data_IF_823093057996
#
_entry.id   IF_823093057996
#
_cell.length_a   1.000
_cell.length_b   1.000
_cell.length_c   1.000
_cell.angle_alpha   90.00
_cell.angle_beta   90.00
_cell.angle_gamma   90.00
#
_symmetry.space_group_name_H-M   'P 1'
#
loop_
_entity.id
_entity.type
_entity.pdbx_description
1 polymer ?
2 non-polymer ?
3 water ?
#
# COMPACT_ATOMS: atom_id res chain seq x y z
N UNK A 6 17.41 4.04 -17.79
CA UNK A 6 16.58 2.95 -17.30
C UNK A 6 15.09 3.18 -17.42
N UNK A 7 14.30 2.27 -16.84
CA UNK A 7 12.85 2.33 -16.87
C UNK A 7 12.33 2.44 -15.47
N UNK A 8 11.40 3.37 -15.24
CA UNK A 8 10.84 3.61 -13.93
C UNK A 8 9.42 3.01 -13.82
N UNK A 9 9.12 2.38 -12.70
CA UNK A 9 7.82 1.78 -12.42
C UNK A 9 7.31 2.34 -11.09
N UNK A 10 6.06 2.73 -11.05
CA UNK A 10 5.44 3.39 -9.94
C UNK A 10 4.28 2.59 -9.35
N UNK A 11 4.36 2.33 -8.03
CA UNK A 11 3.40 1.51 -7.30
C UNK A 11 2.72 2.36 -6.23
N UNK A 12 1.45 2.07 -5.91
CA UNK A 12 0.76 2.73 -4.82
C UNK A 12 -0.19 1.78 -4.14
N UNK A 13 -0.28 1.89 -2.80
CA UNK A 13 -1.24 1.14 -1.98
C UNK A 13 -2.13 2.11 -1.22
N UNK A 14 -3.42 1.79 -1.08
CA UNK A 14 -4.34 2.64 -0.34
C UNK A 14 -5.50 1.83 0.25
N UNK A 15 -5.79 2.04 1.50
CA UNK A 15 -6.97 1.43 2.15
C UNK A 15 -8.01 2.53 2.02
N UNK A 16 -9.09 2.26 1.25
CA UNK A 16 -10.10 3.27 0.91
C UNK A 16 -11.41 3.16 1.67
N UNK A 17 -11.55 2.24 2.62
CA UNK A 17 -12.69 2.20 3.52
C UNK A 17 -14.05 2.37 2.81
N UNK A 18 -14.37 1.49 1.87
CA UNK A 18 -15.63 1.56 1.15
C UNK A 18 -16.48 0.43 1.62
N UNK A 19 -17.09 0.63 2.79
CA UNK A 19 -17.94 -0.38 3.40
C UNK A 19 -19.36 -0.32 2.89
N UNK A 20 -20.13 -1.42 3.01
CA UNK A 20 -21.58 -1.31 2.76
C UNK A 20 -22.23 -0.29 3.68
N UNK A 21 -23.19 0.47 3.15
CA UNK A 21 -23.86 1.52 3.92
C UNK A 21 -24.46 1.02 5.26
N UNK A 22 -24.93 -0.26 5.32
CA UNK A 22 -25.46 -0.82 6.57
C UNK A 22 -24.44 -0.89 7.73
N UNK A 23 -23.18 -0.99 7.38
CA UNK A 23 -22.08 -1.12 8.34
C UNK A 23 -21.24 0.17 8.50
N UNK A 24 -21.43 1.17 7.65
CA UNK A 24 -20.60 2.40 7.66
C UNK A 24 -21.18 3.45 8.61
N UNK A 25 -20.41 4.51 8.86
CA UNK A 25 -20.83 5.57 9.78
C UNK A 25 -22.22 6.12 9.45
N UNK A 26 -23.04 6.33 10.48
CA UNK A 26 -24.39 6.86 10.27
C UNK A 26 -24.42 8.39 10.23
N UNK A 27 -25.56 8.90 9.77
CA UNK A 27 -25.83 10.33 9.69
C UNK A 27 -24.90 11.04 8.72
N UNK A 28 -24.74 10.46 7.54
CA UNK A 28 -23.89 10.99 6.47
C UNK A 28 -24.77 11.50 5.34
N UNK A 29 -24.45 12.67 4.82
CA UNK A 29 -25.16 13.26 3.68
C UNK A 29 -24.69 12.57 2.37
N UNK A 30 -23.50 11.94 2.39
CA UNK A 30 -22.91 11.30 1.21
C UNK A 30 -22.68 9.83 1.46
N UNK A 31 -23.06 8.99 0.51
CA UNK A 31 -22.94 7.55 0.70
C UNK A 31 -21.60 7.01 0.17
N UNK A 32 -21.39 5.70 0.38
CA UNK A 32 -20.17 5.04 -0.04
C UNK A 32 -19.94 5.16 -1.55
N UNK A 33 -21.01 5.13 -2.36
CA UNK A 33 -20.90 5.30 -3.83
C UNK A 33 -20.39 6.66 -4.20
N UNK A 34 -20.84 7.73 -3.49
CA UNK A 34 -20.34 9.06 -3.75
C UNK A 34 -18.86 9.18 -3.42
N UNK A 35 -18.42 8.63 -2.30
CA UNK A 35 -17.00 8.73 -1.96
C UNK A 35 -16.17 7.96 -2.96
N UNK A 36 -16.63 6.77 -3.34
CA UNK A 36 -15.93 5.90 -4.31
C UNK A 36 -15.71 6.57 -5.64
N UNK A 37 -16.71 7.29 -6.13
CA UNK A 37 -16.58 8.03 -7.37
C UNK A 37 -15.50 9.11 -7.24
N UNK A 38 -15.50 9.82 -6.11
CA UNK A 38 -14.56 10.89 -5.86
C UNK A 38 -13.13 10.36 -5.69
N UNK A 39 -12.97 9.26 -4.97
CA UNK A 39 -11.66 8.64 -4.82
C UNK A 39 -11.12 8.25 -6.21
N UNK A 40 -11.96 7.62 -7.04
CA UNK A 40 -11.54 7.18 -8.37
C UNK A 40 -11.13 8.35 -9.26
N UNK A 41 -11.87 9.46 -9.18
CA UNK A 41 -11.58 10.63 -9.99
C UNK A 41 -10.28 11.28 -9.54
N UNK A 42 -10.07 11.39 -8.22
CA UNK A 42 -8.83 11.97 -7.70
C UNK A 42 -7.62 11.15 -8.06
N UNK A 43 -7.73 9.83 -7.93
CA UNK A 43 -6.59 8.96 -8.31
C UNK A 43 -6.28 9.18 -9.81
N UNK A 44 -7.29 9.07 -10.68
CA UNK A 44 -7.10 9.30 -12.11
C UNK A 44 -6.41 10.65 -12.43
N UNK A 45 -6.95 11.72 -11.85
CA UNK A 45 -6.42 13.08 -12.04
C UNK A 45 -5.00 13.23 -11.52
N UNK A 46 -4.67 12.64 -10.39
CA UNK A 46 -3.29 12.66 -9.90
C UNK A 46 -2.35 11.89 -10.80
N UNK A 47 -2.73 10.66 -11.16
CA UNK A 47 -1.90 9.80 -12.02
C UNK A 47 -1.71 10.37 -13.43
N UNK A 48 -2.74 11.03 -13.98
CA UNK A 48 -2.71 11.53 -15.35
C UNK A 48 -2.01 12.87 -15.54
N UNK A 49 -1.81 13.66 -14.48
CA UNK A 49 -1.25 15.01 -14.60
C UNK A 49 0.01 15.21 -13.76
N UNK A 50 1.20 15.33 -14.37
CA UNK A 50 2.40 15.64 -13.58
C UNK A 50 2.30 17.01 -12.91
N UNK A 51 2.84 17.07 -11.69
CA UNK A 51 2.94 18.32 -10.95
C UNK A 51 4.23 18.97 -11.42
N UNK A 52 4.32 20.26 -11.24
CA UNK A 52 5.53 21.03 -11.62
C UNK A 52 6.75 20.46 -10.88
N UNK A 53 7.81 20.07 -11.62
CA UNK A 53 9.08 19.55 -11.10
C UNK A 53 10.25 20.41 -11.55
N UNK A 54 10.64 21.34 -10.70
CA UNK A 54 11.74 22.23 -11.04
C UNK A 54 13.06 21.49 -10.86
N UNK A 55 14.12 22.03 -11.41
CA UNK A 55 15.46 21.46 -11.25
C UNK A 55 15.91 21.58 -9.76
N UNK A 56 16.48 20.50 -9.22
CA UNK A 56 17.00 20.48 -7.85
C UNK A 56 18.48 20.15 -8.01
N UNK A 57 19.31 21.04 -7.52
CA UNK A 57 20.75 20.95 -7.70
C UNK A 57 21.41 19.93 -6.77
N UNK A 58 20.86 19.72 -5.53
CA UNK A 58 21.40 18.77 -4.56
C UNK A 58 20.23 17.98 -4.03
N UNK A 59 19.74 17.03 -4.83
CA UNK A 59 18.52 16.33 -4.44
C UNK A 59 18.72 15.38 -3.26
N UNK A 60 17.69 15.29 -2.42
CA UNK A 60 17.58 14.41 -1.26
C UNK A 60 18.92 14.16 -0.54
N UNK A 61 19.51 15.17 0.11
CA UNK A 61 20.83 14.95 0.75
C UNK A 61 20.84 13.99 1.95
N UNK A 62 19.69 13.72 2.61
CA UNK A 62 19.66 12.82 3.77
C UNK A 62 19.27 11.39 3.39
N UNK A 63 19.03 11.11 2.10
CA UNK A 63 18.60 9.78 1.70
C UNK A 63 19.13 9.43 0.30
N UNK A 64 18.99 8.15 -0.11
CA UNK A 64 19.40 7.64 -1.41
C UNK A 64 18.35 7.89 -2.48
N UNK A 65 17.20 8.50 -2.13
CA UNK A 65 16.09 8.73 -3.05
C UNK A 65 15.24 9.88 -2.55
N UNK A 66 14.38 10.39 -3.44
CA UNK A 66 13.46 11.47 -3.08
C UNK A 66 12.36 10.92 -2.16
N UNK A 67 11.98 11.69 -1.13
CA UNK A 67 10.90 11.26 -0.23
C UNK A 67 10.09 12.49 0.08
N UNK A 68 8.77 12.35 0.18
CA UNK A 68 7.97 13.51 0.55
C UNK A 68 6.59 13.14 1.01
N UNK A 69 5.91 14.12 1.56
CA UNK A 69 4.49 14.08 1.84
C UNK A 69 3.93 14.84 0.65
N UNK A 70 3.18 14.15 -0.20
CA UNK A 70 2.65 14.71 -1.43
C UNK A 70 1.13 14.92 -1.35
N UNK A 71 0.62 16.00 -1.96
CA UNK A 71 -0.82 16.25 -2.06
C UNK A 71 -1.47 15.47 -3.21
N UNK A 72 -0.66 14.73 -4.01
CA UNK A 72 -1.18 13.97 -5.13
C UNK A 72 -0.66 12.58 -5.19
N UNK A 73 -1.47 11.73 -5.81
CA UNK A 73 -1.01 10.42 -6.25
C UNK A 73 0.08 10.72 -7.29
N UNK A 74 1.11 9.89 -7.39
CA UNK A 74 2.19 10.19 -8.34
C UNK A 74 1.78 10.16 -9.81
N UNK A 75 2.29 11.09 -10.60
CA UNK A 75 2.02 11.09 -12.04
C UNK A 75 2.67 9.85 -12.64
N UNK A 76 2.05 9.25 -13.66
CA UNK A 76 2.59 8.02 -14.26
C UNK A 76 2.58 6.84 -13.33
N UNK A 77 1.61 6.79 -12.40
CA UNK A 77 1.36 5.63 -11.56
C UNK A 77 1.12 4.41 -12.49
N UNK A 78 1.75 3.27 -12.22
CA UNK A 78 1.57 2.04 -13.03
C UNK A 78 0.72 1.01 -12.38
N UNK A 79 0.85 0.85 -11.05
CA UNK A 79 0.18 -0.21 -10.32
C UNK A 79 -0.44 0.33 -9.06
N UNK A 80 -1.70 -0.01 -8.82
CA UNK A 80 -2.45 0.46 -7.67
C UNK A 80 -3.09 -0.71 -6.94
N UNK A 81 -2.81 -0.86 -5.65
CA UNK A 81 -3.40 -1.89 -4.79
C UNK A 81 -4.31 -1.22 -3.77
N UNK A 82 -5.62 -1.51 -3.81
CA UNK A 82 -6.58 -0.97 -2.86
C UNK A 82 -7.11 -2.05 -1.93
N UNK A 83 -7.39 -1.68 -0.67
CA UNK A 83 -8.00 -2.52 0.34
C UNK A 83 -9.26 -1.91 0.79
N UNK A 84 -10.13 -2.78 1.35
CA UNK A 84 -11.43 -2.42 1.85
C UNK A 84 -12.35 -1.80 0.80
N UNK A 85 -12.29 -2.37 -0.40
CA UNK A 85 -13.26 -2.06 -1.45
C UNK A 85 -14.37 -3.14 -1.28
N UNK A 86 -15.29 -2.95 -0.35
CA UNK A 86 -16.30 -3.97 -0.08
C UNK A 86 -17.63 -3.79 -0.76
N UNK A 87 -18.14 -2.57 -0.79
CA UNK A 87 -19.44 -2.28 -1.40
C UNK A 87 -19.39 -2.44 -2.93
N UNK A 88 -20.17 -3.35 -3.51
CA UNK A 88 -20.13 -3.66 -4.95
C UNK A 88 -20.54 -2.49 -5.83
N UNK A 89 -21.54 -1.73 -5.42
CA UNK A 89 -21.95 -0.56 -6.22
C UNK A 89 -20.88 0.52 -6.19
N UNK A 90 -20.25 0.71 -5.00
CA UNK A 90 -19.15 1.66 -4.88
C UNK A 90 -17.93 1.17 -5.69
N UNK A 91 -17.65 -0.15 -5.69
CA UNK A 91 -16.56 -0.70 -6.48
C UNK A 91 -16.78 -0.43 -7.98
N UNK A 92 -18.02 -0.51 -8.46
CA UNK A 92 -18.36 -0.22 -9.84
C UNK A 92 -18.04 1.24 -10.15
N UNK A 93 -18.44 2.19 -9.29
CA UNK A 93 -18.12 3.60 -9.52
C UNK A 93 -16.64 3.81 -9.59
N UNK A 94 -15.93 3.19 -8.68
CA UNK A 94 -14.50 3.29 -8.62
C UNK A 94 -13.83 2.79 -9.91
N UNK A 95 -14.24 1.61 -10.40
CA UNK A 95 -13.73 1.04 -11.65
C UNK A 95 -14.04 1.92 -12.83
N UNK A 96 -15.24 2.53 -12.88
CA UNK A 96 -15.60 3.44 -13.99
C UNK A 96 -14.65 4.62 -14.04
N UNK A 97 -14.30 5.15 -12.86
CA UNK A 97 -13.41 6.29 -12.81
C UNK A 97 -11.98 5.88 -13.08
N UNK A 98 -11.50 4.78 -12.50
CA UNK A 98 -10.11 4.35 -12.72
C UNK A 98 -9.85 3.90 -14.16
N UNK A 99 -10.89 3.41 -14.86
CA UNK A 99 -10.82 2.96 -16.26
C UNK A 99 -10.31 4.04 -17.23
N UNK A 100 -10.53 5.31 -16.91
CA UNK A 100 -10.02 6.42 -17.71
C UNK A 100 -8.51 6.49 -17.76
N UNK A 101 -7.82 5.81 -16.83
CA UNK A 101 -6.37 5.76 -16.77
C UNK A 101 -5.78 4.35 -16.82
N UNK A 102 -6.33 3.41 -16.07
CA UNK A 102 -5.83 2.03 -15.99
C UNK A 102 -6.58 1.09 -16.91
N UNK A 103 -5.85 0.43 -17.80
CA UNK A 103 -6.42 -0.51 -18.77
C UNK A 103 -6.78 -1.87 -18.15
N UNK A 104 -6.07 -2.32 -17.10
CA UNK A 104 -6.26 -3.65 -16.53
C UNK A 104 -6.66 -3.51 -15.07
N UNK A 105 -7.92 -3.73 -14.76
CA UNK A 105 -8.44 -3.66 -13.39
C UNK A 105 -9.03 -4.99 -12.99
N UNK A 106 -8.60 -5.52 -11.83
CA UNK A 106 -9.09 -6.76 -11.26
C UNK A 106 -9.79 -6.49 -9.95
N UNK A 107 -10.95 -7.08 -9.78
CA UNK A 107 -11.76 -6.95 -8.56
C UNK A 107 -12.51 -8.29 -8.43
N UNK A 108 -13.03 -8.65 -7.27
CA UNK A 108 -13.67 -9.97 -7.00
C UNK A 108 -12.61 -11.05 -7.19
N UNK A 109 -11.46 -10.79 -6.58
CA UNK A 109 -10.26 -11.62 -6.72
C UNK A 109 -10.31 -12.95 -6.01
N UNK A 110 -11.24 -13.11 -5.08
CA UNK A 110 -11.51 -14.38 -4.42
C UNK A 110 -11.71 -15.52 -5.42
N UNK A 111 -12.19 -15.21 -6.64
CA UNK A 111 -12.38 -16.24 -7.69
C UNK A 111 -11.07 -16.91 -8.11
N UNK A 112 -9.91 -16.26 -7.89
CA UNK A 112 -8.61 -16.84 -8.25
C UNK A 112 -7.98 -17.59 -7.10
N UNK A 113 -8.77 -17.94 -6.08
CA UNK A 113 -8.33 -18.74 -4.94
C UNK A 113 -9.08 -20.04 -4.88
N UNK A 122 -17.95 -16.42 -0.63
CA UNK A 122 -18.14 -14.98 -0.59
C UNK A 122 -16.99 -14.25 -1.27
N UNK A 123 -17.31 -13.11 -1.95
CA UNK A 123 -16.34 -12.24 -2.63
C UNK A 123 -16.22 -11.03 -1.75
N UNK A 124 -15.51 -11.23 -0.65
CA UNK A 124 -15.38 -10.27 0.42
C UNK A 124 -13.95 -10.04 0.82
N UNK A 125 -12.97 -10.08 -0.13
CA UNK A 125 -11.60 -9.75 0.24
C UNK A 125 -11.35 -8.25 0.37
N UNK A 126 -12.15 -7.43 -0.32
CA UNK A 126 -12.00 -6.00 -0.39
C UNK A 126 -10.84 -5.55 -1.26
N UNK A 127 -10.16 -6.44 -1.96
CA UNK A 127 -8.96 -6.09 -2.71
C UNK A 127 -9.26 -5.72 -4.14
N UNK A 128 -8.58 -4.67 -4.64
CA UNK A 128 -8.72 -4.29 -6.04
C UNK A 128 -7.32 -3.98 -6.55
N UNK A 129 -7.04 -4.37 -7.77
CA UNK A 129 -5.75 -4.12 -8.39
C UNK A 129 -5.98 -3.46 -9.72
N UNK A 130 -5.26 -2.37 -9.98
CA UNK A 130 -5.33 -1.66 -11.25
C UNK A 130 -3.94 -1.57 -11.82
N UNK A 131 -3.81 -1.77 -13.11
CA UNK A 131 -2.52 -1.81 -13.76
C UNK A 131 -2.53 -1.19 -15.14
N UNK A 132 -1.43 -0.53 -15.49
CA UNK A 132 -1.23 -0.03 -16.85
C UNK A 132 -0.65 -1.14 -17.73
N UNK A 133 -0.12 -2.23 -17.09
CA UNK A 133 0.53 -3.32 -17.81
C UNK A 133 -0.27 -4.61 -17.76
N UNK A 134 -0.18 -5.43 -18.82
CA UNK A 134 -0.95 -6.67 -18.83
C UNK A 134 -0.65 -7.58 -17.67
N UNK A 135 -1.70 -8.20 -17.17
CA UNK A 135 -1.63 -9.16 -16.10
C UNK A 135 -1.50 -10.57 -16.71
N UNK A 136 -0.38 -11.21 -16.43
CA UNK A 136 -0.09 -12.57 -16.93
C UNK A 136 -0.70 -13.65 -16.09
N UNK A 137 -0.56 -13.57 -14.77
CA UNK A 137 -1.08 -14.59 -13.85
C UNK A 137 -1.57 -13.95 -12.61
N UNK A 138 -2.50 -14.62 -11.90
CA UNK A 138 -3.07 -14.08 -10.67
C UNK A 138 -3.46 -15.24 -9.74
N UNK A 139 -3.20 -15.09 -8.46
CA UNK A 139 -3.60 -16.08 -7.45
C UNK A 139 -4.09 -15.32 -6.23
N UNK A 140 -5.12 -15.81 -5.55
CA UNK A 140 -5.56 -15.21 -4.31
C UNK A 140 -5.55 -16.32 -3.26
N UNK A 141 -5.11 -16.01 -2.06
CA UNK A 141 -5.13 -16.96 -0.95
C UNK A 141 -5.71 -16.24 0.23
N UNK A 142 -6.60 -16.91 0.95
CA UNK A 142 -7.26 -16.38 2.13
C UNK A 142 -6.47 -16.82 3.36
N UNK A 143 -6.22 -15.93 4.34
CA UNK A 143 -5.53 -16.34 5.54
C UNK A 143 -6.52 -17.22 6.35
N UNK A 144 -6.10 -18.36 6.92
CA UNK A 144 -7.05 -19.17 7.71
C UNK A 144 -7.71 -18.36 8.83
N UNK A 145 -8.97 -18.61 9.06
CA UNK A 145 -9.69 -17.88 10.09
C UNK A 145 -10.92 -18.67 10.40
N UNK A 146 -10.73 -19.72 11.19
CA UNK A 146 -11.82 -20.60 11.62
C UNK A 146 -12.54 -19.78 12.68
N UNK A 147 -13.76 -19.32 12.36
CA UNK A 147 -14.49 -18.41 13.24
C UNK A 147 -15.98 -18.71 13.23
N UNK A 148 -16.35 -20.00 13.17
CA UNK A 148 -17.73 -20.47 13.18
C UNK A 148 -18.58 -19.73 12.12
N UNK A 149 -17.97 -19.42 10.97
CA UNK A 149 -18.62 -18.72 9.86
C UNK A 149 -19.20 -17.37 10.27
N UNK A 150 -18.42 -16.55 11.01
CA UNK A 150 -18.87 -15.20 11.46
C UNK A 150 -18.08 -14.05 10.89
N UNK A 151 -17.14 -14.33 10.00
CA UNK A 151 -16.33 -13.29 9.36
C UNK A 151 -17.17 -12.56 8.36
N UNK A 152 -17.10 -11.24 8.33
CA UNK A 152 -17.86 -10.46 7.35
C UNK A 152 -17.02 -10.20 6.13
N UNK A 153 -15.71 -10.13 6.32
CA UNK A 153 -14.77 -9.96 5.21
C UNK A 153 -13.69 -11.02 5.32
N UNK A 154 -12.96 -11.21 4.27
CA UNK A 154 -11.86 -12.15 4.36
C UNK A 154 -10.57 -11.36 4.22
N UNK A 155 -9.58 -11.69 5.05
CA UNK A 155 -8.24 -11.12 4.96
C UNK A 155 -7.46 -12.12 4.09
N UNK A 156 -6.58 -11.63 3.24
CA UNK A 156 -5.87 -12.52 2.32
C UNK A 156 -4.82 -11.77 1.56
N UNK A 157 -4.23 -12.47 0.58
CA UNK A 157 -3.14 -11.96 -0.24
C UNK A 157 -3.39 -12.25 -1.70
N UNK A 158 -3.21 -11.24 -2.55
CA UNK A 158 -3.39 -11.32 -4.00
C UNK A 158 -2.01 -11.26 -4.66
N UNK A 159 -1.71 -12.20 -5.57
CA UNK A 159 -0.41 -12.32 -6.22
C UNK A 159 -0.59 -12.09 -7.70
N UNK A 160 0.24 -11.21 -8.26
CA UNK A 160 0.14 -10.87 -9.65
C UNK A 160 1.46 -10.99 -10.32
N UNK A 161 1.45 -11.41 -11.56
CA UNK A 161 2.63 -11.38 -12.42
C UNK A 161 2.19 -10.52 -13.60
N UNK A 162 2.98 -9.50 -13.95
CA UNK A 162 2.66 -8.54 -15.00
C UNK A 162 3.75 -8.57 -16.06
N UNK A 163 3.35 -8.34 -17.31
CA UNK A 163 4.25 -8.24 -18.48
C UNK A 163 4.59 -6.76 -18.63
N UNK A 164 5.88 -6.37 -18.53
CA UNK A 164 6.25 -4.94 -18.57
C UNK A 164 7.18 -4.54 -19.73
N UNK A 165 7.41 -5.41 -20.69
CA UNK A 165 8.19 -5.07 -21.88
C UNK A 165 8.86 -6.29 -22.46
N UNK A 166 9.80 -6.04 -23.36
CA UNK A 166 10.55 -7.08 -24.01
C UNK A 166 11.94 -6.55 -24.30
N UNK A 167 12.91 -7.42 -24.32
CA UNK A 167 14.28 -7.04 -24.63
C UNK A 167 14.51 -7.06 -26.12
N UNK A 168 15.65 -6.52 -26.61
CA UNK A 168 15.97 -6.65 -28.04
C UNK A 168 16.21 -8.10 -28.49
N UNK A 169 16.48 -9.02 -27.54
CA UNK A 169 16.62 -10.43 -27.81
C UNK A 169 15.26 -11.19 -27.62
N UNK A 170 14.10 -10.50 -27.68
CA UNK A 170 12.76 -11.14 -27.59
C UNK A 170 12.53 -11.90 -26.28
N UNK A 171 13.13 -11.41 -25.20
CA UNK A 171 12.90 -12.00 -23.87
C UNK A 171 11.81 -11.18 -23.27
N UNK A 172 10.89 -11.81 -22.56
CA UNK A 172 9.80 -11.08 -21.98
C UNK A 172 10.28 -10.45 -20.64
N UNK A 173 9.99 -9.20 -20.40
CA UNK A 173 10.32 -8.53 -19.13
C UNK A 173 9.07 -8.61 -18.25
N UNK A 174 9.23 -9.15 -17.05
CA UNK A 174 8.11 -9.38 -16.12
C UNK A 174 8.38 -8.78 -14.74
N UNK A 175 7.31 -8.66 -13.98
CA UNK A 175 7.38 -8.19 -12.61
C UNK A 175 6.39 -8.89 -11.72
N UNK A 176 6.71 -8.96 -10.43
CA UNK A 176 5.87 -9.57 -9.45
C UNK A 176 5.36 -8.54 -8.49
N UNK A 177 4.04 -8.65 -8.17
CA UNK A 177 3.38 -7.76 -7.18
C UNK A 177 2.50 -8.60 -6.29
N UNK A 178 2.46 -8.28 -5.01
CA UNK A 178 1.54 -8.91 -4.07
C UNK A 178 0.94 -7.81 -3.23
N UNK A 179 -0.34 -7.92 -2.96
CA UNK A 179 -0.98 -6.99 -2.05
C UNK A 179 -1.81 -7.75 -1.03
N UNK A 180 -1.85 -7.25 0.18
CA UNK A 180 -2.55 -7.96 1.23
C UNK A 180 -3.18 -7.03 2.22
N UNK A 181 -4.11 -7.59 3.00
CA UNK A 181 -4.75 -6.92 4.08
C UNK A 181 -4.67 -7.93 5.20
N UNK A 182 -3.90 -7.65 6.26
CA UNK A 182 -3.75 -8.57 7.38
C UNK A 182 -4.73 -8.34 8.53
N UNK A 183 -4.82 -9.38 9.38
CA UNK A 183 -5.59 -9.47 10.65
C UNK A 183 -5.38 -8.21 11.45
N UNK A 184 -6.45 -7.58 11.88
CA UNK A 184 -6.47 -6.26 12.48
C UNK A 184 -6.41 -6.15 14.01
N UNK A 185 -7.06 -6.99 14.83
CA UNK A 185 -7.01 -6.79 16.31
C UNK A 185 -5.59 -6.50 16.87
N UNK A 186 -5.45 -5.32 17.54
CA UNK A 186 -4.14 -4.83 18.02
C UNK A 186 -3.39 -5.80 18.94
N UNK A 187 -4.07 -6.62 19.71
CA UNK A 187 -3.43 -7.56 20.64
C UNK A 187 -2.95 -8.86 19.96
N UNK A 188 -3.42 -9.16 18.75
CA UNK A 188 -3.18 -10.43 18.08
C UNK A 188 -1.91 -10.47 17.26
N UNK A 189 -0.79 -10.23 17.94
CA UNK A 189 0.55 -10.23 17.37
C UNK A 189 0.93 -11.58 16.73
N UNK A 190 0.69 -12.69 17.44
CA UNK A 190 1.01 -14.04 16.93
C UNK A 190 0.24 -14.39 15.65
N UNK A 191 -1.04 -13.96 15.55
CA UNK A 191 -1.83 -14.26 14.35
C UNK A 191 -1.24 -13.50 13.18
N UNK A 192 -0.85 -12.24 13.33
CA UNK A 192 -0.22 -11.55 12.19
C UNK A 192 1.10 -12.20 11.82
N UNK A 193 1.89 -12.74 12.78
CA UNK A 193 3.15 -13.42 12.43
C UNK A 193 2.84 -14.68 11.63
N UNK A 194 1.76 -15.38 11.99
CA UNK A 194 1.35 -16.55 11.21
C UNK A 194 0.96 -16.18 9.79
N UNK A 195 0.31 -15.02 9.65
CA UNK A 195 -0.08 -14.53 8.32
C UNK A 195 1.14 -14.13 7.50
N UNK A 196 2.13 -13.49 8.12
CA UNK A 196 3.36 -13.11 7.42
C UNK A 196 4.14 -14.35 6.97
N UNK A 197 4.15 -15.41 7.81
CA UNK A 197 4.76 -16.70 7.46
C UNK A 197 4.10 -17.22 6.20
N UNK A 198 2.77 -17.17 6.14
CA UNK A 198 2.04 -17.67 4.98
C UNK A 198 2.27 -16.79 3.78
N UNK A 199 2.28 -15.46 3.95
CA UNK A 199 2.57 -14.54 2.85
C UNK A 199 3.94 -14.88 2.26
N UNK A 200 4.96 -15.08 3.11
CA UNK A 200 6.28 -15.45 2.62
C UNK A 200 6.24 -16.74 1.78
N UNK A 201 5.58 -17.78 2.31
CA UNK A 201 5.44 -19.07 1.64
C UNK A 201 4.73 -18.93 0.28
N UNK A 202 3.61 -18.19 0.26
CA UNK A 202 2.81 -18.00 -0.95
C UNK A 202 3.51 -17.18 -2.03
N UNK A 203 4.32 -16.18 -1.63
CA UNK A 203 5.11 -15.40 -2.59
C UNK A 203 6.02 -16.36 -3.35
N UNK A 204 6.74 -17.24 -2.62
CA UNK A 204 7.65 -18.20 -3.26
C UNK A 204 6.87 -19.22 -4.08
N UNK A 205 5.74 -19.73 -3.58
CA UNK A 205 4.92 -20.70 -4.35
C UNK A 205 4.48 -20.07 -5.68
N UNK A 206 4.03 -18.81 -5.65
CA UNK A 206 3.51 -18.15 -6.86
C UNK A 206 4.62 -17.93 -7.88
N UNK A 207 5.82 -17.57 -7.39
CA UNK A 207 6.98 -17.32 -8.21
C UNK A 207 7.34 -18.61 -8.94
N UNK A 208 7.39 -19.70 -8.19
CA UNK A 208 7.67 -21.03 -8.71
C UNK A 208 6.60 -21.51 -9.70
N UNK A 209 5.32 -21.36 -9.37
CA UNK A 209 4.20 -21.82 -10.22
C UNK A 209 4.11 -21.08 -11.56
N UNK A 210 4.58 -19.82 -11.62
CA UNK A 210 4.52 -19.01 -12.84
C UNK A 210 5.91 -18.81 -13.47
N UNK A 211 6.92 -19.57 -13.04
CA UNK A 211 8.29 -19.45 -13.56
C UNK A 211 8.47 -20.52 -14.63
N UNK A 212 8.13 -21.77 -14.31
CA UNK A 212 8.14 -22.91 -15.23
C UNK A 212 9.40 -23.01 -16.12
N UNK A 218 8.74 -17.56 -24.63
CA UNK A 218 9.99 -16.77 -24.53
C UNK A 218 10.62 -16.83 -23.14
N UNK A 219 11.95 -16.56 -23.04
CA UNK A 219 12.66 -16.50 -21.75
C UNK A 219 12.16 -15.27 -21.04
N UNK A 220 12.16 -15.28 -19.71
CA UNK A 220 11.70 -14.14 -18.91
C UNK A 220 12.79 -13.56 -18.01
N UNK A 221 12.81 -12.23 -17.90
CA UNK A 221 13.72 -11.49 -17.03
C UNK A 221 12.86 -10.73 -16.03
N UNK A 222 13.18 -10.83 -14.73
CA UNK A 222 12.41 -10.20 -13.67
C UNK A 222 12.96 -8.82 -13.33
N UNK A 223 12.14 -7.81 -13.50
CA UNK A 223 12.51 -6.43 -13.26
C UNK A 223 12.30 -5.97 -11.83
N UNK A 224 11.29 -6.52 -11.15
CA UNK A 224 10.95 -6.13 -9.76
C UNK A 224 10.10 -7.19 -9.09
N UNK A 225 10.03 -7.11 -7.78
CA UNK A 225 9.21 -8.02 -6.95
C UNK A 225 8.78 -7.21 -5.74
N UNK A 226 7.52 -6.73 -5.74
CA UNK A 226 7.01 -5.78 -4.77
C UNK A 226 5.89 -6.36 -3.95
N UNK A 227 5.86 -5.98 -2.69
CA UNK A 227 4.82 -6.39 -1.73
C UNK A 227 4.26 -5.16 -1.10
N UNK A 228 2.93 -5.03 -1.04
CA UNK A 228 2.34 -3.88 -0.36
C UNK A 228 1.02 -4.24 0.31
N UNK A 229 0.55 -3.33 1.13
CA UNK A 229 -0.76 -3.51 1.73
C UNK A 229 -0.92 -2.96 3.11
N UNK A 230 -2.08 -3.25 3.70
CA UNK A 230 -2.39 -2.79 5.03
C UNK A 230 -2.05 -3.95 5.93
N UNK A 231 -0.91 -3.86 6.59
CA UNK A 231 -0.38 -4.93 7.44
C UNK A 231 -0.88 -4.87 8.86
N UNK A 232 -1.47 -3.73 9.28
CA UNK A 232 -2.05 -3.59 10.62
C UNK A 232 -1.07 -3.81 11.74
N UNK A 233 0.18 -3.38 11.51
CA UNK A 233 1.19 -3.32 12.56
C UNK A 233 2.14 -2.25 12.18
N UNK A 234 2.61 -1.51 13.17
CA UNK A 234 3.47 -0.34 13.01
C UNK A 234 4.96 -0.68 13.16
N UNK A 235 5.82 0.31 12.95
CA UNK A 235 7.26 0.10 13.16
C UNK A 235 7.82 1.04 14.26
N UNK A 236 7.02 1.28 15.28
CA UNK A 236 7.41 2.16 16.40
C UNK A 236 6.98 1.69 17.80
N UNK A 237 6.02 0.77 17.95
CA UNK A 237 5.54 0.35 19.28
C UNK A 237 6.07 -1.01 19.71
N UNK A 238 6.25 -1.20 21.01
CA UNK A 238 6.70 -2.47 21.58
C UNK A 238 5.66 -3.59 21.38
N UNK A 239 4.37 -3.23 21.27
CA UNK A 239 3.31 -4.22 21.06
C UNK A 239 3.45 -4.98 19.77
N UNK A 240 4.01 -4.33 18.73
CA UNK A 240 4.19 -4.90 17.39
C UNK A 240 5.63 -5.41 17.14
N UNK A 241 6.41 -5.57 18.21
CA UNK A 241 7.80 -6.01 18.11
C UNK A 241 8.03 -7.31 17.36
N UNK A 242 7.15 -8.29 17.48
CA UNK A 242 7.38 -9.59 16.80
C UNK A 242 7.19 -9.49 15.29
N UNK A 243 6.15 -8.79 14.85
CA UNK A 243 5.91 -8.57 13.43
C UNK A 243 7.02 -7.71 12.82
N UNK A 244 7.50 -6.70 13.56
CA UNK A 244 8.60 -5.81 13.09
C UNK A 244 9.87 -6.61 12.78
N UNK A 245 10.10 -7.71 13.51
CA UNK A 245 11.30 -8.55 13.34
C UNK A 245 11.07 -9.68 12.35
N UNK A 246 9.91 -9.74 11.69
CA UNK A 246 9.63 -10.86 10.82
C UNK A 246 10.61 -10.97 9.64
N UNK A 247 10.96 -12.23 9.25
CA UNK A 247 11.90 -12.47 8.14
C UNK A 247 11.48 -11.86 6.81
N UNK A 248 10.22 -11.59 6.61
CA UNK A 248 9.79 -10.93 5.35
C UNK A 248 10.58 -9.66 5.07
N UNK A 249 10.89 -8.87 6.11
CA UNK A 249 11.63 -7.62 5.95
C UNK A 249 13.09 -7.82 5.55
N UNK A 250 13.63 -9.01 5.74
CA UNK A 250 14.98 -9.36 5.30
C UNK A 250 14.98 -9.53 3.76
N UNK A 251 13.91 -10.14 3.20
CA UNK A 251 13.81 -10.42 1.77
C UNK A 251 13.15 -9.30 0.99
N UNK A 252 12.16 -8.61 1.58
CA UNK A 252 11.45 -7.50 0.96
C UNK A 252 11.77 -6.23 1.74
N UNK A 253 12.54 -5.32 1.15
CA UNK A 253 13.06 -4.14 1.81
C UNK A 253 12.02 -3.07 1.99
N UNK A 254 11.99 -2.49 3.17
CA UNK A 254 11.10 -1.40 3.56
C UNK A 254 11.91 -0.13 3.46
N UNK A 255 11.64 0.75 2.48
CA UNK A 255 12.44 1.97 2.39
C UNK A 255 12.38 2.93 3.58
N UNK A 256 11.33 2.86 4.44
CA UNK A 256 11.14 3.76 5.59
C UNK A 256 11.85 3.31 6.87
N UNK A 257 12.45 2.13 6.87
CA UNK A 257 12.97 1.43 8.05
C UNK A 257 14.45 1.53 8.19
N UNK A 258 14.94 1.79 9.41
CA UNK A 258 16.36 1.68 9.75
C UNK A 258 16.55 0.26 10.32
N UNK A 259 15.53 -0.24 11.03
CA UNK A 259 15.55 -1.57 11.63
C UNK A 259 14.22 -1.91 12.26
N UNK A 260 14.12 -3.08 12.91
CA UNK A 260 12.86 -3.44 13.57
C UNK A 260 12.51 -2.45 14.67
N UNK A 261 11.38 -1.79 14.55
CA UNK A 261 10.95 -0.81 15.53
C UNK A 261 11.69 0.52 15.49
N UNK A 262 12.50 0.77 14.44
CA UNK A 262 13.27 1.99 14.28
C UNK A 262 12.96 2.60 12.91
N UNK A 263 12.28 3.75 12.90
CA UNK A 263 11.89 4.43 11.68
C UNK A 263 12.97 5.33 11.22
N UNK A 264 13.00 5.62 9.92
CA UNK A 264 13.86 6.64 9.42
C UNK A 264 13.24 7.94 9.88
N UNK A 265 14.02 9.01 10.02
CA UNK A 265 13.44 10.28 10.52
C UNK A 265 12.31 10.90 9.69
N UNK A 266 12.31 10.64 8.38
CA UNK A 266 11.29 11.22 7.48
C UNK A 266 10.03 10.34 7.35
N UNK A 267 10.07 9.09 7.82
CA UNK A 267 8.89 8.22 7.76
C UNK A 267 7.79 8.81 8.65
N UNK A 268 6.53 8.70 8.22
CA UNK A 268 5.38 9.17 9.01
C UNK A 268 4.35 8.06 9.11
N UNK A 269 3.42 8.20 10.04
CA UNK A 269 2.32 7.26 10.20
C UNK A 269 1.34 7.35 9.04
N UNK A 270 0.54 6.29 8.86
CA UNK A 270 -0.37 6.22 7.70
C UNK A 270 -1.80 6.04 8.18
N UNK A 271 -2.05 5.93 9.48
CA UNK A 271 -3.40 5.79 10.00
C UNK A 271 -3.78 7.13 10.58
N UNK A 272 -4.89 7.71 10.13
CA UNK A 272 -5.34 8.99 10.65
C UNK A 272 -6.17 8.75 11.92
N UNK A 273 -6.06 9.68 12.86
CA UNK A 273 -6.76 9.64 14.14
C UNK A 273 -8.14 10.20 13.82
N UNK A 274 -9.15 9.36 13.84
CA UNK A 274 -10.51 9.74 13.45
C UNK A 274 -11.26 10.56 14.50
N UNK A 275 -10.67 10.81 15.69
CA UNK A 275 -11.34 11.61 16.73
C UNK A 275 -11.49 13.07 16.31
N UNK A 281 -15.42 19.09 8.50
CA UNK A 281 -14.36 20.11 8.62
C UNK A 281 -13.45 19.99 7.36
N UNK A 282 -13.52 20.98 6.45
CA UNK A 282 -12.80 20.94 5.18
C UNK A 282 -11.28 20.89 5.41
N UNK A 283 -10.66 19.78 5.00
CA UNK A 283 -9.22 19.61 5.06
C UNK A 283 -8.82 19.12 3.67
N UNK A 284 -8.32 20.02 2.86
CA UNK A 284 -8.00 19.68 1.48
C UNK A 284 -6.68 18.94 1.45
N UNK A 285 -6.34 18.31 0.33
CA UNK A 285 -5.01 17.70 0.21
C UNK A 285 -3.84 18.63 0.56
N UNK A 286 -3.88 19.92 0.16
CA UNK A 286 -2.82 20.90 0.48
C UNK A 286 -2.77 21.17 1.96
N UNK A 287 -3.95 21.30 2.61
CA UNK A 287 -3.97 21.53 4.05
C UNK A 287 -3.38 20.36 4.81
N UNK A 288 -3.79 19.12 4.46
CA UNK A 288 -3.29 17.98 5.20
C UNK A 288 -1.80 17.81 4.98
N UNK A 289 -1.33 18.05 3.76
CA UNK A 289 0.12 18.02 3.46
C UNK A 289 0.89 18.93 4.42
N UNK A 290 0.45 20.20 4.60
CA UNK A 290 1.13 21.15 5.47
C UNK A 290 1.10 20.70 6.92
N UNK A 291 -0.05 20.22 7.37
CA UNK A 291 -0.24 19.66 8.70
C UNK A 291 0.73 18.50 8.95
N UNK A 292 0.79 17.53 8.02
CA UNK A 292 1.67 16.35 8.23
C UNK A 292 3.14 16.60 8.03
N UNK A 293 3.52 17.75 7.47
CA UNK A 293 4.94 18.13 7.39
C UNK A 293 5.43 18.74 8.70
N UNK A 294 4.54 18.94 9.69
CA UNK A 294 4.96 19.45 10.99
C UNK A 294 4.79 18.37 12.04
N UNK A 295 5.70 18.30 13.01
CA UNK A 295 5.62 17.33 14.13
C UNK A 295 4.33 17.53 14.92
N UNK A 296 3.90 18.79 15.10
CA UNK A 296 2.68 19.08 15.88
C UNK A 296 1.41 18.66 15.16
N UNK A 297 1.38 18.87 13.85
CA UNK A 297 0.26 18.47 13.03
C UNK A 297 0.12 16.96 12.99
N UNK A 298 1.24 16.23 12.92
CA UNK A 298 1.22 14.77 12.97
C UNK A 298 0.72 14.26 14.31
N UNK A 299 1.12 14.90 15.43
CA UNK A 299 0.68 14.47 16.77
C UNK A 299 -0.83 14.62 16.97
N UNK A 300 -1.44 15.56 16.27
CA UNK A 300 -2.88 15.79 16.31
C UNK A 300 -3.66 14.96 15.27
N UNK A 301 -3.10 14.73 14.08
CA UNK A 301 -3.84 14.07 12.98
C UNK A 301 -3.61 12.59 12.82
N UNK A 302 -2.44 12.07 13.23
CA UNK A 302 -2.13 10.68 13.03
C UNK A 302 -2.30 9.85 14.27
N UNK A 303 -2.49 8.55 14.07
CA UNK A 303 -2.65 7.62 15.17
C UNK A 303 -1.26 7.39 15.76
N UNK A 304 -1.17 7.33 17.10
CA UNK A 304 0.05 7.05 17.82
C UNK A 304 -0.27 5.87 18.75
N UNK A 305 0.74 5.12 19.20
CA UNK A 305 0.46 4.03 20.15
C UNK A 305 -0.28 4.57 21.39
N UNK A 306 -1.36 3.90 21.79
CA UNK A 306 -2.19 4.28 22.92
C UNK A 306 -1.43 4.06 24.23
N UNK A 307 -1.62 4.93 25.24
CA UNK A 307 -0.96 4.74 26.52
C UNK A 307 -1.76 3.71 27.30
N UNK A 308 -1.09 2.66 27.79
CA UNK A 308 -1.80 1.57 28.46
C UNK A 308 -2.46 1.95 29.78
N UNK A 309 -1.97 2.95 30.50
CA UNK A 309 -2.60 3.31 31.78
C UNK A 309 -3.92 4.09 31.58
N UNK A 310 -4.06 4.83 30.47
CA UNK A 310 -5.27 5.62 30.22
C UNK A 310 -6.18 5.02 29.14
N UNK A 311 -5.61 4.16 28.29
CA UNK A 311 -6.36 3.59 27.18
C UNK A 311 -6.60 4.61 26.08
N UNK A 312 -5.89 5.76 26.12
CA UNK A 312 -6.00 6.84 25.16
C UNK A 312 -4.64 7.22 24.61
N UNK A 313 -4.68 7.95 23.49
CA UNK A 313 -3.50 8.51 22.89
C UNK A 313 -2.81 9.38 23.97
N UNK A 314 -1.51 9.22 24.14
CA UNK A 314 -0.76 10.00 25.12
C UNK A 314 -0.85 11.49 24.87
N UNK A 315 -0.67 12.32 25.93
CA UNK A 315 -0.65 13.78 25.80
C UNK A 315 0.39 14.19 24.73
N UNK A 316 0.07 15.19 23.90
CA UNK A 316 0.90 15.66 22.78
C UNK A 316 2.40 15.75 23.08
N UNK A 317 2.77 16.44 24.17
CA UNK A 317 4.17 16.61 24.60
C UNK A 317 4.92 15.31 24.92
N UNK A 318 4.20 14.22 25.25
CA UNK A 318 4.80 12.93 25.58
C UNK A 318 4.86 11.96 24.40
N UNK A 319 4.20 12.28 23.26
CA UNK A 319 4.22 11.37 22.10
C UNK A 319 5.58 11.39 21.44
N UNK A 320 6.02 10.23 20.90
CA UNK A 320 7.32 10.11 20.27
C UNK A 320 7.17 9.63 18.84
N UNK A 321 8.07 10.09 17.96
CA UNK A 321 8.05 9.69 16.56
C UNK A 321 7.00 10.40 15.75
N UNK A 322 6.71 9.86 14.55
CA UNK A 322 5.81 10.46 13.59
C UNK A 322 4.56 9.70 13.29
N UNK A 323 4.18 8.75 14.13
CA UNK A 323 2.90 8.06 14.01
C UNK A 323 3.00 6.62 13.57
N UNK A 324 1.89 5.89 13.72
CA UNK A 324 1.81 4.49 13.36
C UNK A 324 1.73 4.28 11.85
N UNK A 325 2.81 3.81 11.28
CA UNK A 325 2.89 3.46 9.86
C UNK A 325 2.50 1.99 9.73
N UNK A 326 1.28 1.72 9.29
CA UNK A 326 0.75 0.35 9.15
C UNK A 326 0.49 -0.12 7.69
N UNK A 327 0.66 0.78 6.72
CA UNK A 327 0.56 0.55 5.28
C UNK A 327 2.00 0.52 4.72
N UNK A 328 2.35 -0.58 4.07
CA UNK A 328 3.71 -0.91 3.63
C UNK A 328 3.84 -1.04 2.15
N UNK A 329 5.02 -0.69 1.66
CA UNK A 329 5.37 -0.73 0.26
C UNK A 329 6.83 -1.23 0.23
N UNK A 330 7.03 -2.49 -0.13
CA UNK A 330 8.31 -3.17 -0.04
C UNK A 330 8.82 -3.64 -1.37
N UNK A 331 10.13 -3.81 -1.51
CA UNK A 331 10.72 -4.28 -2.76
C UNK A 331 11.87 -5.28 -2.50
N UNK A 332 11.89 -6.38 -3.22
CA UNK A 332 13.00 -7.34 -3.11
C UNK A 332 14.20 -6.81 -3.89
N UNK A 333 15.39 -7.05 -3.37
CA UNK A 333 16.66 -6.79 -4.03
C UNK A 333 17.18 -8.07 -4.68
N UNK A 334 16.89 -9.23 -4.11
CA UNK A 334 17.33 -10.52 -4.64
C UNK A 334 16.26 -11.05 -5.56
N UNK A 335 16.64 -11.98 -6.41
CA UNK A 335 15.74 -12.62 -7.35
C UNK A 335 15.42 -11.88 -8.63
N UNK A 336 16.07 -10.76 -8.90
CA UNK A 336 15.82 -9.99 -10.10
C UNK A 336 16.89 -10.27 -11.15
N UNK A 337 16.65 -9.82 -12.36
CA UNK A 337 17.63 -9.99 -13.41
C UNK A 337 19.02 -9.53 -12.92
N UNK A 338 20.05 -10.41 -12.91
CA UNK A 338 21.36 -10.01 -12.37
C UNK A 338 21.98 -8.81 -13.03
N UNK A 339 21.63 -8.55 -14.29
CA UNK A 339 22.17 -7.46 -15.06
C UNK A 339 21.51 -6.11 -14.78
N UNK A 340 20.45 -6.06 -13.99
CA UNK A 340 19.72 -4.82 -13.72
C UNK A 340 19.74 -4.43 -12.27
N UNK A 341 19.89 -3.13 -11.99
CA UNK A 341 19.84 -2.61 -10.64
C UNK A 341 18.43 -1.98 -10.48
N UNK A 342 17.58 -2.59 -9.66
CA UNK A 342 16.24 -2.10 -9.36
C UNK A 342 16.31 -1.43 -8.00
N UNK A 343 16.23 -0.09 -7.98
CA UNK A 343 16.37 0.69 -6.74
C UNK A 343 15.27 1.69 -6.57
N UNK A 344 15.04 2.11 -5.32
CA UNK A 344 14.03 3.12 -5.01
C UNK A 344 14.47 4.47 -5.57
N UNK A 345 13.59 5.12 -6.31
CA UNK A 345 13.77 6.45 -6.90
C UNK A 345 12.96 7.50 -6.11
N UNK A 346 11.79 7.12 -5.59
CA UNK A 346 10.97 8.06 -4.89
C UNK A 346 10.06 7.27 -3.95
N UNK A 347 9.74 7.88 -2.81
CA UNK A 347 8.84 7.30 -1.79
C UNK A 347 7.96 8.42 -1.29
N UNK A 348 6.66 8.23 -1.26
CA UNK A 348 5.76 9.29 -0.88
C UNK A 348 4.56 8.85 -0.07
N UNK A 349 4.16 9.70 0.84
CA UNK A 349 2.97 9.57 1.68
C UNK A 349 2.01 10.57 1.06
N UNK A 350 0.80 10.15 0.74
CA UNK A 350 -0.14 10.92 -0.06
C UNK A 350 -1.31 11.46 0.75
N UNK A 351 -1.67 12.73 0.51
CA UNK A 351 -2.80 13.37 1.19
C UNK A 351 -3.97 13.67 0.27
N UNK A 352 -3.93 13.20 -0.99
CA UNK A 352 -4.98 13.45 -1.98
C UNK A 352 -6.33 12.90 -1.59
N UNK A 353 -6.42 11.91 -0.70
CA UNK A 353 -7.74 11.37 -0.27
C UNK A 353 -8.20 11.91 1.09
N UNK A 354 -7.64 13.04 1.50
CA UNK A 354 -7.99 13.72 2.74
C UNK A 354 -9.51 13.84 2.86
N UNK A 355 -10.05 13.41 3.99
CA UNK A 355 -11.49 13.41 4.20
C UNK A 355 -12.24 12.25 3.59
N UNK A 356 -11.65 11.48 2.70
CA UNK A 356 -12.36 10.38 2.05
C UNK A 356 -12.05 9.04 2.62
N UNK A 357 -10.92 8.89 3.33
CA UNK A 357 -10.55 7.63 3.97
C UNK A 357 -9.69 7.95 5.19
N UNK A 358 -9.47 6.95 6.02
CA UNK A 358 -8.71 7.09 7.28
C UNK A 358 -7.29 6.59 7.19
N UNK A 359 -6.78 6.33 5.98
CA UNK A 359 -5.39 5.92 5.78
C UNK A 359 -4.78 6.84 4.78
N UNK A 360 -3.47 7.00 4.87
CA UNK A 360 -2.78 7.71 3.82
C UNK A 360 -2.33 6.69 2.80
N UNK A 361 -2.56 6.90 1.50
CA UNK A 361 -1.93 6.05 0.50
C UNK A 361 -0.41 6.23 0.52
N UNK A 362 0.31 5.15 0.19
CA UNK A 362 1.79 5.16 0.15
C UNK A 362 2.20 4.81 -1.27
N UNK A 363 3.21 5.48 -1.82
CA UNK A 363 3.65 5.16 -3.17
C UNK A 363 5.17 5.10 -3.26
N UNK A 364 5.67 4.36 -4.24
CA UNK A 364 7.08 4.12 -4.47
C UNK A 364 7.34 4.01 -5.95
N UNK A 365 8.42 4.68 -6.44
CA UNK A 365 8.90 4.53 -7.79
C UNK A 365 10.20 3.74 -7.68
N UNK A 366 10.37 2.72 -8.52
CA UNK A 366 11.58 1.93 -8.63
C UNK A 366 12.17 2.30 -9.97
N UNK A 367 13.48 2.56 -10.05
CA UNK A 367 14.15 2.81 -11.33
C UNK A 367 14.91 1.51 -11.60
N UNK A 368 14.66 0.88 -12.73
CA UNK A 368 15.33 -0.35 -13.15
C UNK A 368 16.33 0.08 -14.23
N UNK A 369 17.61 -0.12 -13.96
CA UNK A 369 18.66 0.29 -14.90
C UNK A 369 19.73 -0.77 -15.12
N UNK A 370 20.41 -0.67 -16.28
CA UNK A 370 21.51 -1.56 -16.68
C UNK A 370 22.82 -0.77 -16.80
N UNK A 371 23.92 -1.50 -17.00
CA UNK A 371 25.24 -0.91 -17.15
C UNK A 371 25.87 -0.47 -15.86
X LIG B 1 -10.58 0.36 8.26
#
# INVERSE_FOLDING_TARGET
SGTGPGKSFCFATANVCLLPDSLARVNNLFNTQARAKEIGQRIRNGAARPQIKIYIDSPHPDEAFDHEVSAFFPANLDFLCLQEVFDKRAATKLKEQLHGYFEYILYDVGVYGCQGCCSFKCLNSGLLFASRYPIMDVAYHCYPNKCNDDALASKGALFLKVQVGSTPQDQRIVGYIACTHLHAPQEDSAIRCGQLDLLQDWLADFRKSTSSSSAANPEELVAFDVVCGDFNFDNCSSDDKLEQQHSLFTHYRDPCRLGPGEEKPWAIGTLLDTNGLYDEDVCTPDNLQKVLESEEGRREYLAFPTSKSSGQKGRKELLKGNGRRIDYMLHAEEGLCPDWKAEVEEFSFITQLSGLTDHLPVAMRLMVSSG
CA CA
#
